data_IF_253504793025
#
_entry.id   IF_253504793025
#
_cell.length_a   1.000
_cell.length_b   1.000
_cell.length_c   1.000
_cell.angle_alpha   90.00
_cell.angle_beta   90.00
_cell.angle_gamma   90.00
#
_symmetry.space_group_name_H-M   'P 1'
#
loop_
_entity.id
_entity.type
_entity.pdbx_description
1 polymer ?
#
# COMPACT_ATOMS: atom_id res chain seq x y z
N UNK A 1 19.17 -23.55 -5.93
CA UNK A 1 18.49 -23.83 -4.13
C UNK A 1 18.84 -22.98 -3.87
N UNK A 2 19.90 -22.77 -2.93
CA UNK A 2 21.01 -21.76 -1.93
C UNK A 2 20.26 -20.11 -2.21
N UNK A 3 20.43 -19.63 -3.40
CA UNK A 3 19.71 -17.84 -3.48
C UNK A 3 18.58 -17.76 -3.02
N UNK A 4 17.60 -19.10 -3.51
CA UNK A 4 15.53 -18.67 -3.31
C UNK A 4 15.93 -18.81 -1.52
N UNK A 5 16.58 -19.81 -1.29
CA UNK A 5 16.22 -20.06 0.74
C UNK A 5 17.12 -18.95 1.29
N UNK A 6 17.84 -18.04 0.78
CA UNK A 6 18.38 -16.77 1.44
C UNK A 6 17.45 -15.69 1.53
N UNK A 7 16.87 -15.55 -0.21
CA UNK A 7 16.05 -14.52 -0.20
C UNK A 7 14.59 -14.82 0.66
N UNK A 8 14.44 -16.09 1.17
CA UNK A 8 12.87 -16.42 2.08
C UNK A 8 13.73 -15.95 3.47
N UNK A 9 14.56 -16.38 3.74
CA UNK A 9 14.76 -15.97 5.02
C UNK A 9 14.86 -14.47 5.17
N UNK A 10 15.66 -14.02 4.21
CA UNK A 10 15.66 -11.92 4.65
C UNK A 10 14.73 -11.24 4.37
N UNK A 11 13.06 -12.09 3.71
CA UNK A 11 12.02 -11.58 3.64
C UNK A 11 11.42 -11.76 5.27
N UNK A 12 11.71 -12.91 5.36
CA UNK A 12 10.82 -13.26 7.10
C UNK A 12 11.60 -12.88 7.72
N UNK A 13 12.31 -12.00 7.91
CA UNK A 13 13.24 -11.45 8.62
C UNK A 13 12.76 -10.02 8.49
N UNK A 14 12.85 -9.67 7.58
CA UNK A 14 11.92 -8.18 7.41
C UNK A 14 10.40 -7.99 8.52
N UNK A 15 9.66 -9.11 7.81
CA UNK A 15 8.81 -9.11 8.50
C UNK A 15 8.08 -8.87 9.85
N UNK A 16 8.91 -9.86 10.22
CA UNK A 16 9.32 -10.04 11.97
C UNK A 16 9.30 -8.70 12.50
N UNK A 17 10.51 -7.80 11.79
CA UNK A 17 10.63 -6.42 12.21
C UNK A 17 9.48 -5.62 11.84
N UNK A 18 9.37 -5.82 10.82
CA UNK A 18 8.00 -4.87 10.53
C UNK A 18 6.98 -4.98 11.34
N UNK A 19 6.43 -6.36 11.74
CA UNK A 19 4.99 -6.25 12.74
C UNK A 19 5.32 -5.78 14.16
N UNK A 20 6.68 -6.23 14.58
CA UNK A 20 7.38 -5.81 15.76
C UNK A 20 7.24 -3.81 15.79
N UNK A 21 7.91 -3.23 14.56
CA UNK A 21 8.18 -1.91 14.72
C UNK A 21 6.51 -1.36 14.66
N UNK A 22 5.74 -1.70 13.66
CA UNK A 22 4.25 -1.27 13.52
C UNK A 22 3.32 -1.44 14.59
N UNK A 23 3.82 -2.68 15.11
CA UNK A 23 2.60 -2.74 16.53
C UNK A 23 3.24 -2.08 17.83
N UNK A 24 4.25 -2.07 17.78
CA UNK A 24 5.09 -1.10 18.98
C UNK A 24 4.68 0.38 19.20
N UNK A 25 4.90 0.73 17.66
CA UNK A 25 4.41 2.56 17.40
C UNK A 25 3.38 3.04 17.01
N UNK A 26 2.02 1.72 16.42
CA UNK A 26 1.23 2.10 16.59
C UNK A 26 -0.11 2.29 18.21
N UNK A 27 0.20 1.18 18.93
CA UNK A 27 0.45 1.61 20.06
C UNK A 27 0.48 2.35 20.86
N UNK A 28 2.36 3.09 20.89
CA UNK A 28 2.39 4.44 21.44
C UNK A 28 1.60 5.32 20.83
N UNK A 29 1.43 5.21 19.91
CA UNK A 29 0.56 6.88 18.89
C UNK A 29 -0.79 6.89 19.72
N UNK A 30 -1.64 5.79 19.81
CA UNK A 30 -2.71 5.58 20.09
C UNK A 30 -2.38 5.62 21.58
N UNK A 31 -1.95 5.18 22.43
CA UNK A 31 -2.16 5.75 23.87
C UNK A 31 -1.77 7.03 24.16
N UNK A 32 -1.12 7.50 23.44
CA UNK A 32 -0.50 8.91 23.69
C UNK A 32 -1.69 10.18 23.02
N UNK A 33 -2.74 9.30 22.31
CA UNK A 33 -3.61 10.22 21.94
C UNK A 33 -4.78 9.80 23.09
N UNK A 34 -5.04 8.82 23.30
CA UNK A 34 -6.13 8.86 24.37
C UNK A 34 -5.47 9.32 25.69
N UNK A 35 -4.49 9.00 26.58
CA UNK A 35 -3.38 10.61 27.35
C UNK A 35 -4.03 11.58 27.18
N UNK A 36 -4.31 12.02 26.08
CA UNK A 36 -4.04 13.72 25.66
C UNK A 36 -5.48 13.98 25.62
N UNK A 37 -6.57 12.83 26.00
CA UNK A 37 -8.22 13.09 25.41
C UNK A 37 -8.62 13.92 24.12
N UNK A 38 -7.47 13.23 23.08
CA UNK A 38 -7.96 13.70 21.71
C UNK A 38 -9.00 12.79 21.21
N UNK A 39 -8.93 10.93 21.53
CA UNK A 39 -9.51 10.25 21.31
C UNK A 39 -10.07 9.62 22.09
N UNK A 40 -11.05 9.13 22.36
CA UNK A 40 -12.22 8.16 23.23
C UNK A 40 -11.89 6.88 22.79
N UNK A 41 -11.72 6.27 24.24
CA UNK A 41 -11.22 4.99 24.35
C UNK A 41 -12.01 3.95 23.62
N UNK A 42 -13.20 3.70 23.41
CA UNK A 42 -14.41 3.14 22.52
C UNK A 42 -13.66 3.17 21.27
N UNK A 43 -12.38 4.42 20.97
CA UNK A 43 -12.02 4.25 19.24
C UNK A 43 -10.62 3.61 19.64
N UNK A 44 -9.80 3.16 20.67
CA UNK A 44 -8.69 2.89 20.23
C UNK A 44 -8.66 1.81 19.65
N UNK A 45 -9.16 0.71 19.59
CA UNK A 45 -8.89 -0.20 18.13
C UNK A 45 -9.05 0.15 16.55
N UNK A 46 -9.81 1.24 16.41
CA UNK A 46 -10.27 1.90 15.39
C UNK A 46 -8.76 2.83 14.67
N UNK A 47 -8.24 3.43 15.44
CA UNK A 47 -7.40 4.12 15.50
C UNK A 47 -5.57 3.23 15.31
N UNK A 48 -5.80 2.81 16.38
CA UNK A 48 -4.79 1.45 16.16
C UNK A 48 -4.91 0.53 14.90
N UNK A 49 -5.53 0.13 14.39
CA UNK A 49 -6.06 -0.01 13.21
C UNK A 49 -5.36 0.74 12.01
N UNK A 50 -5.56 2.19 11.98
CA UNK A 50 -5.35 3.01 11.09
C UNK A 50 -3.76 3.28 11.37
N UNK A 51 -3.25 3.28 12.69
CA UNK A 51 -1.93 3.34 12.68
C UNK A 51 -1.21 2.41 12.20
N UNK A 52 -1.53 0.98 12.31
CA UNK A 52 -0.61 -0.09 12.21
C UNK A 52 -0.53 -0.09 10.56
N UNK A 53 -1.60 0.16 10.16
CA UNK A 53 -2.11 0.21 8.76
C UNK A 53 -1.00 1.32 8.03
N UNK A 54 -1.17 2.83 8.52
CA UNK A 54 -0.03 4.00 8.27
C UNK A 54 1.01 3.76 8.55
N UNK A 55 1.82 3.16 9.08
CA UNK A 55 3.19 2.77 9.45
C UNK A 55 3.10 1.66 8.50
N UNK A 56 2.70 0.38 8.25
CA UNK A 56 3.12 -0.54 7.38
C UNK A 56 3.29 0.28 5.57
N UNK A 57 2.30 0.63 5.57
CA UNK A 57 2.49 1.54 4.18
C UNK A 57 3.61 2.71 4.33
N UNK A 58 4.02 3.30 5.40
CA UNK A 58 5.26 4.32 5.36
C UNK A 58 5.98 3.52 4.81
N UNK A 59 6.67 2.18 5.67
CA UNK A 59 7.62 1.05 5.53
C UNK A 59 7.36 0.45 4.39
N UNK A 60 6.80 0.39 3.39
CA UNK A 60 6.38 -0.37 2.24
C UNK A 60 7.00 0.78 1.07
N UNK A 61 6.72 1.74 1.26
CA UNK A 61 7.05 3.25 0.56
C UNK A 61 8.68 3.33 0.84
N UNK A 62 9.19 3.19 1.77
CA UNK A 62 10.62 3.45 1.66
C UNK A 62 11.17 2.21 1.18
N UNK A 63 11.13 0.86 1.75
CA UNK A 63 11.43 -0.09 0.61
C UNK A 63 11.43 -0.07 -0.68
N UNK A 64 10.40 0.45 -1.60
CA UNK A 64 10.54 0.38 -2.93
C UNK A 64 11.38 1.50 -3.35
N UNK A 65 10.95 2.72 -2.55
CA UNK A 65 12.28 4.09 -2.84
C UNK A 65 13.71 3.38 -3.06
N UNK A 66 14.39 2.54 -1.96
CA UNK A 66 15.64 1.78 -1.27
C UNK A 66 15.72 1.32 -2.98
N UNK A 67 14.87 0.04 -3.32
CA UNK A 67 14.97 -0.68 -4.02
C UNK A 67 14.96 0.40 -5.62
N UNK A 68 13.80 0.82 -6.50
CA UNK A 68 13.98 1.86 -7.34
C UNK A 68 15.35 2.71 -7.51
N UNK A 69 15.70 2.83 -6.06
CA UNK A 69 17.29 3.63 -6.29
C UNK A 69 18.35 2.95 -6.63
N UNK A 70 18.40 1.63 -6.29
CA UNK A 70 19.70 0.88 -6.32
C UNK A 70 19.52 0.37 -7.86
N UNK A 71 18.24 0.33 -8.21
CA UNK A 71 18.37 -0.07 -10.27
C UNK A 71 18.28 1.35 -10.87
N UNK A 72 18.58 2.47 -10.35
CA UNK A 72 18.77 3.72 -11.03
C UNK A 72 17.01 4.08 -11.77
N UNK A 73 16.09 3.42 -11.42
CA UNK A 73 15.05 3.56 -11.72
C UNK A 73 14.17 4.68 -10.66
N UNK A 74 14.98 5.98 -10.57
CA UNK A 74 14.14 6.46 -9.52
C UNK A 74 12.78 7.10 -9.86
N UNK A 75 12.77 7.71 -10.94
CA UNK A 75 11.77 8.84 -11.86
C UNK A 75 10.47 7.56 -11.49
N UNK A 76 10.76 6.32 -12.44
CA UNK A 76 9.34 5.23 -12.36
C UNK A 76 9.03 5.16 -11.09
N UNK A 77 9.61 4.84 -10.16
CA UNK A 77 9.36 4.18 -8.98
C UNK A 77 8.40 5.14 -8.23
N UNK A 78 9.30 7.02 -8.23
CA UNK A 78 7.75 8.29 -7.99
C UNK A 78 6.93 7.66 -8.58
N UNK A 79 6.80 7.88 -10.01
CA UNK A 79 5.97 7.67 -10.94
C UNK A 79 4.71 6.42 -10.30
N UNK A 80 5.10 5.47 -10.19
CA UNK A 80 4.53 3.82 -9.67
C UNK A 80 3.74 4.49 -8.42
N UNK A 81 4.63 5.01 -7.26
CA UNK A 81 3.99 5.59 -6.01
C UNK A 81 3.24 6.42 -6.68
N UNK A 82 3.13 7.24 -6.86
CA UNK A 82 2.04 8.44 -7.23
C UNK A 82 0.54 7.94 -7.56
N UNK A 83 0.68 6.85 -8.42
CA UNK A 83 -0.39 6.37 -8.96
C UNK A 83 -1.22 4.98 -7.71
N UNK A 84 -0.04 4.64 -7.51
CA UNK A 84 -0.49 2.81 -6.77
C UNK A 84 -1.08 3.52 -5.60
N UNK A 85 -0.81 4.18 -4.70
CA UNK A 85 -0.76 4.70 -3.05
C UNK A 85 -2.39 5.17 -2.99
N UNK A 86 -2.59 6.25 -3.99
CA UNK A 86 -4.20 6.56 -3.61
C UNK A 86 -5.35 5.33 -4.20
N UNK A 87 -4.93 4.72 -5.03
CA UNK A 87 -5.86 3.78 -5.30
C UNK A 87 -5.76 2.34 -4.06
N UNK A 88 -4.57 2.14 -3.46
CA UNK A 88 -4.50 0.65 -2.76
C UNK A 88 -5.44 1.66 -0.97
N UNK A 89 -5.24 3.16 -0.88
CA UNK A 89 -5.69 3.78 0.24
C UNK A 89 -7.44 3.89 -0.17
N UNK A 90 -7.86 3.98 -1.12
CA UNK A 90 -9.23 3.86 -1.86
C UNK A 90 -10.10 2.08 -1.60
N UNK A 91 -8.83 1.54 -2.08
CA UNK A 91 -8.95 -0.32 -2.64
C UNK A 91 -9.78 -0.89 -1.30
N UNK A 92 -9.74 -0.42 -0.34
CA UNK A 92 -9.93 -1.09 0.88
C UNK A 92 -9.60 -2.33 1.30
N UNK A 93 -8.71 -2.66 1.71
CA UNK A 93 -7.40 -3.86 2.07
C UNK A 93 -7.64 -4.67 3.57
N UNK A 94 -7.87 -6.00 3.71
CA UNK A 94 -7.30 -6.97 4.50
C UNK A 94 -6.50 -6.55 5.42
N UNK A 95 -6.30 -5.68 5.72
CA UNK A 95 -5.16 -5.18 6.11
C UNK A 95 -4.51 -5.76 7.94
N UNK A 96 -5.25 -6.59 8.52
CA UNK A 96 -5.24 -6.79 9.74
C UNK A 96 -4.49 -8.74 10.02
N UNK A 97 -4.49 -8.87 9.26
CA UNK A 97 -4.12 -11.08 9.32
C UNK A 97 -2.27 -10.77 8.74
N UNK A 98 -1.74 -10.37 7.44
CA UNK A 98 -0.67 -10.80 6.64
C UNK A 98 0.11 -9.50 6.30
N UNK A 99 0.85 -8.96 6.86
CA UNK A 99 2.13 -7.41 6.50
C UNK A 99 2.61 -7.88 5.35
N UNK A 100 3.31 -9.67 5.36
CA UNK A 100 3.87 -10.10 4.37
C UNK A 100 3.37 -9.65 3.30
N UNK A 101 1.85 -10.42 3.07
CA UNK A 101 1.15 -10.65 2.04
C UNK A 101 0.96 -8.98 1.03
N UNK A 102 1.03 -8.05 1.84
CA UNK A 102 0.93 -6.95 1.29
C UNK A 102 1.83 -6.54 0.87
N UNK A 103 3.28 -6.75 1.65
CA UNK A 103 4.77 -6.25 0.75
C UNK A 103 5.29 -6.87 -0.19
N UNK A 104 5.29 -8.31 -0.21
CA UNK A 104 5.03 -8.99 -1.61
C UNK A 104 4.23 -8.72 -2.72
N UNK A 105 2.71 -8.98 -1.92
CA UNK A 105 2.09 -8.00 -3.20
C UNK A 105 2.65 -6.75 -3.80
N UNK A 106 3.28 -5.62 -3.38
CA UNK A 106 3.29 -4.37 -3.28
C UNK A 106 4.91 -4.25 -4.64
N UNK A 107 5.81 -5.23 -4.29
CA UNK A 107 7.15 -5.47 -4.68
C UNK A 107 6.59 -6.40 -5.91
N UNK A 108 5.93 -7.21 -5.79
CA UNK A 108 5.54 -8.34 -7.23
C UNK A 108 4.90 -7.21 -8.00
N UNK A 109 3.97 -6.14 -7.65
CA UNK A 109 3.67 -5.25 -8.41
C UNK A 109 4.34 -4.38 -9.52
N UNK A 110 5.35 -3.55 -8.46
CA UNK A 110 6.08 -3.10 -8.83
C UNK A 110 7.11 -3.69 -9.81
N UNK A 111 7.85 -4.59 -9.48
CA UNK A 111 8.13 -5.73 -10.71
C UNK A 111 7.94 -5.90 -12.00
N UNK A 112 6.75 -6.27 -11.72
CA UNK A 112 5.63 -6.22 -13.22
C UNK A 112 5.73 -5.05 -13.73
N UNK A 113 5.41 -3.93 -12.84
CA UNK A 113 5.17 -2.59 -13.63
C UNK A 113 6.38 -2.33 -14.62
N UNK A 114 7.88 -2.00 -14.06
CA UNK A 114 9.38 -2.03 -14.40
C UNK A 114 9.48 -3.08 -15.76
N UNK A 115 9.20 -4.23 -15.67
CA UNK A 115 9.16 -4.98 -16.75
C UNK A 115 8.31 -4.72 -18.22
N UNK A 116 7.20 -4.99 -17.58
CA UNK A 116 5.75 -4.40 -18.54
C UNK A 116 6.33 -3.07 -19.13
N UNK A 117 6.76 -2.14 -18.77
CA UNK A 117 7.22 -0.83 -19.18
C UNK A 117 8.55 -0.40 -20.00
N UNK A 118 9.69 -1.72 -19.99
CA UNK A 118 10.32 -2.23 -20.36
C UNK A 118 10.54 -3.00 -22.16
N UNK A 119 9.41 -3.60 -21.53
CA UNK A 119 9.18 -4.55 -22.97
C UNK A 119 7.86 -3.47 -23.58
N UNK A 120 6.88 -2.58 -23.49
CA UNK A 120 6.58 -1.80 -24.23
C UNK A 120 7.13 -0.64 -25.08
N UNK A 121 8.70 -0.23 -24.37
CA UNK A 121 9.46 0.82 -24.88
C UNK A 121 10.25 -0.01 -26.16
N UNK A 122 10.66 -1.13 -25.53
CA UNK A 122 11.56 -1.71 -26.61
C UNK A 122 10.80 -1.99 -27.99
N UNK A 123 9.37 -2.47 -27.68
CA UNK A 123 8.53 -3.08 -28.44
C UNK A 123 8.00 -1.54 -29.68
N UNK A 124 7.98 -0.18 -29.27
CA UNK A 124 7.13 0.72 -29.45
C UNK A 124 6.37 0.98 -29.68
N UNK A 125 5.63 0.12 -29.05
CA UNK A 125 3.94 -0.31 -28.47
C UNK A 125 2.87 1.18 -28.15
N UNK A 126 3.30 2.21 -27.96
CA UNK A 126 2.58 3.41 -27.92
C UNK A 126 1.60 3.04 -27.55
N UNK A 127 0.68 2.79 -28.82
CA UNK A 127 -0.56 2.61 -29.13
C UNK A 127 -1.52 1.74 -27.95
N UNK A 128 -0.62 0.77 -27.79
CA UNK A 128 -0.92 -0.42 -26.67
C UNK A 128 -1.25 0.37 -25.51
N UNK A 129 -0.22 1.16 -24.95
CA UNK A 129 -0.10 2.15 -23.79
C UNK A 129 -1.43 2.75 -23.68
N UNK A 130 -1.64 3.81 -24.25
CA UNK A 130 -2.87 4.75 -24.74
C UNK A 130 -4.19 4.26 -24.42
N UNK A 131 -4.66 2.74 -24.85
CA UNK A 131 -5.60 1.99 -25.05
C UNK A 131 -5.88 1.62 -23.74
N UNK A 132 -4.88 0.81 -22.83
CA UNK A 132 -4.48 0.31 -21.36
C UNK A 132 -4.72 1.38 -20.64
N UNK A 133 -3.99 2.64 -20.91
CA UNK A 133 -4.81 3.70 -20.26
C UNK A 133 -6.18 4.39 -19.95
N UNK A 134 -6.84 4.27 -21.30
CA UNK A 134 -8.36 4.45 -21.56
C UNK A 134 -9.13 3.83 -20.42
N UNK A 135 -8.44 2.18 -20.93
CA UNK A 135 -8.95 1.29 -20.31
C UNK A 135 -9.08 1.67 -18.40
N UNK A 136 -8.29 1.50 -17.91
CA UNK A 136 -7.85 2.00 -16.48
C UNK A 136 -8.69 3.19 -16.09
N UNK A 137 -8.78 4.24 -16.80
CA UNK A 137 -9.35 5.22 -16.69
C UNK A 137 -11.03 5.29 -16.67
N UNK A 138 -11.76 4.44 -17.41
CA UNK A 138 -13.07 3.84 -17.12
C UNK A 138 -13.26 3.14 -16.05
N UNK A 139 -12.18 2.20 -16.24
CA UNK A 139 -12.22 1.21 -14.51
C UNK A 139 -12.00 2.54 -13.12
N UNK A 140 -11.09 3.23 -13.58
CA UNK A 140 -11.09 3.79 -11.85
C UNK A 140 -12.39 4.39 -11.54
N UNK A 141 -13.14 5.17 -13.19
CA UNK A 141 -14.51 5.86 -12.58
C UNK A 141 -15.63 4.98 -12.50
N UNK A 142 -15.66 3.96 -12.67
CA UNK A 142 -17.00 2.91 -12.49
C UNK A 142 -16.55 2.47 -11.07
N UNK A 143 -15.38 1.94 -10.92
CA UNK A 143 -14.88 1.08 -9.81
C UNK A 143 -14.71 1.98 -8.55
N UNK A 144 -14.20 3.29 -8.39
CA UNK A 144 -13.66 3.91 -7.49
C UNK A 144 -14.63 4.65 -6.30
N UNK A 145 -16.09 4.46 -6.63
CA UNK A 145 -17.33 4.45 -5.25
C UNK A 145 -17.24 3.24 -4.57
N UNK A 146 -16.19 2.90 -3.89
CA UNK A 146 -16.10 1.96 -2.58
C UNK A 146 -16.46 2.62 -1.35
N UNK A 147 -17.38 2.02 -0.90
CA UNK A 147 -17.92 2.52 0.38
C UNK A 147 -17.15 1.38 1.28
N UNK A 148 -16.52 1.98 2.37
CA UNK A 148 -15.39 1.22 3.57
C UNK A 148 -16.64 1.04 4.92
N UNK A 149 -16.34 0.08 5.82
CA UNK A 149 -17.20 -0.43 6.31
C UNK A 149 -17.04 0.30 8.02
N UNK A 150 -15.88 1.78 7.46
CA UNK A 150 -15.44 2.66 9.06
C UNK A 150 -15.40 3.86 7.84
N UNK A 151 -16.10 4.12 6.83
CA UNK A 151 -15.90 5.27 6.45
C UNK A 151 -17.06 5.34 5.38
N UNK A 152 -18.25 4.75 5.34
CA UNK A 152 -19.68 5.18 4.64
C UNK A 152 -19.86 6.10 3.56
N UNK A 153 -20.28 6.21 2.32
CA UNK A 153 -20.02 7.26 1.46
C UNK A 153 -21.14 7.97 2.25
N UNK A 154 -22.36 7.12 2.46
CA UNK A 154 -23.67 7.67 3.28
C UNK A 154 -23.65 7.77 4.45
N UNK A 155 -23.35 9.31 4.79
CA UNK A 155 -24.20 9.51 6.45
C UNK A 155 -25.35 9.35 6.65
N UNK A 156 -25.71 8.37 7.77
CA UNK A 156 -26.71 8.18 8.18
C UNK A 156 -27.94 9.07 8.35
N UNK A 157 -27.30 10.90 8.58
CA UNK A 157 -27.95 11.72 8.52
C UNK A 157 -28.90 12.26 7.33
N UNK A 158 -28.94 11.81 6.16
CA UNK A 158 -29.80 11.75 4.83
C UNK A 158 -30.95 11.37 4.96
N UNK A 159 -31.48 10.35 5.45
CA UNK A 159 -32.87 10.01 5.91
C UNK A 159 -33.41 10.75 6.41
N UNK A 160 -34.40 11.46 5.48
CA UNK A 160 -35.09 12.41 5.75
C UNK A 160 -36.26 11.91 5.34
#
# INVERSE_FOLDING_TARGET
MEIINIGCYFIDTIDLEEKKVVKSYSNKITSFLICNEIIKEKEYDLYLYAFETLIAFVINIIVILVVGCIFDRFLETILFLAFYCPIRQFAGGYHAENYRRCLLVFISLYICNIYFLNILILKELNSIIIFLMIISYIGIYICAPLEHRYNPLYSKSLRV
#
